data_IF_596599323162
#
_entry.id   IF_596599323162
#
_cell.length_a   1.000
_cell.length_b   1.000
_cell.length_c   1.000
_cell.angle_alpha   90.00
_cell.angle_beta   90.00
_cell.angle_gamma   90.00
#
_symmetry.space_group_name_H-M   'P 1'
#
loop_
_entity.id
_entity.type
_entity.pdbx_description
1 polymer ?
#
# COMPACT_ATOMS: atom_id res chain seq x y z
N UNK A 1 48.95 -11.75 -2.59
CA UNK A 1 47.96 -12.72 -3.76
C UNK A 1 46.23 -12.13 -3.16
N UNK A 2 45.95 -11.07 -3.20
CA UNK A 2 44.08 -10.94 -2.69
C UNK A 2 43.20 -12.21 -3.21
N UNK A 3 42.64 -12.65 -2.14
CA UNK A 3 41.06 -13.52 -2.76
C UNK A 3 40.41 -13.06 -1.58
N UNK A 4 39.51 -12.09 -1.62
CA UNK A 4 38.35 -11.63 -0.55
C UNK A 4 37.28 -12.16 -1.18
N UNK A 5 37.17 -12.91 0.11
CA UNK A 5 35.54 -13.54 0.45
C UNK A 5 34.38 -12.72 -0.32
N UNK A 6 32.95 -12.82 -0.44
CA UNK A 6 31.57 -12.31 -0.25
C UNK A 6 30.85 -13.05 0.23
N UNK A 7 30.51 -12.52 1.69
CA UNK A 7 29.48 -13.16 2.25
C UNK A 7 28.11 -12.48 1.90
N UNK A 8 27.42 -13.75 1.25
CA UNK A 8 26.16 -13.45 0.05
C UNK A 8 25.33 -14.56 1.51
N UNK A 9 24.91 -13.86 2.69
CA UNK A 9 23.63 -14.02 3.70
C UNK A 9 23.48 -12.85 4.43
N UNK A 10 22.51 -11.64 4.41
CA UNK A 10 21.04 -12.72 4.08
C UNK A 10 20.81 -11.07 4.49
N UNK A 11 19.61 -10.68 3.53
CA UNK A 11 18.39 -9.98 2.74
C UNK A 11 17.66 -9.99 4.27
N UNK A 12 17.49 -9.13 4.99
CA UNK A 12 16.82 -8.48 6.30
C UNK A 12 14.77 -8.30 5.36
N UNK A 13 14.40 -9.71 5.15
CA UNK A 13 13.00 -8.82 5.24
C UNK A 13 12.15 -8.22 6.41
N UNK A 14 12.57 -7.58 6.33
CA UNK A 14 11.84 -6.59 7.06
C UNK A 14 10.04 -6.03 5.75
N UNK A 15 9.23 -5.84 6.59
CA UNK A 15 8.12 -6.06 5.58
C UNK A 15 8.50 -3.91 5.36
N UNK A 16 9.16 -3.61 4.21
CA UNK A 16 9.60 -2.24 3.95
C UNK A 16 7.51 -2.27 3.73
N UNK A 17 6.77 -1.47 4.48
CA UNK A 17 5.99 -0.50 4.20
C UNK A 17 6.38 0.89 3.83
N UNK A 18 6.21 0.59 1.94
CA UNK A 18 6.97 1.60 1.35
C UNK A 18 5.24 1.53 0.17
N UNK A 19 4.76 2.84 0.01
CA UNK A 19 4.16 3.40 -0.94
C UNK A 19 5.32 4.07 -1.68
N UNK A 20 6.18 3.24 -2.38
CA UNK A 20 7.42 4.07 -3.19
C UNK A 20 6.82 4.05 -4.55
N UNK A 21 6.66 4.72 -4.71
CA UNK A 21 7.24 5.99 -6.16
C UNK A 21 8.54 5.24 -6.23
N UNK A 22 8.24 4.68 -7.55
CA UNK A 22 9.77 4.60 -8.10
C UNK A 22 10.72 5.87 -8.37
N UNK A 23 12.01 5.63 -8.14
CA UNK A 23 13.06 6.83 -8.46
C UNK A 23 12.53 7.92 -9.42
N UNK A 24 11.76 7.16 -10.38
CA UNK A 24 11.68 7.91 -11.24
C UNK A 24 10.45 8.94 -11.20
N UNK A 25 9.24 8.25 -10.88
CA UNK A 25 7.92 8.94 -10.66
C UNK A 25 8.40 9.67 -9.57
N UNK A 26 9.43 9.30 -8.39
CA UNK A 26 9.90 10.43 -7.75
C UNK A 26 10.46 11.50 -8.03
N UNK A 27 10.91 11.53 -8.95
CA UNK A 27 11.74 13.01 -10.12
C UNK A 27 10.00 13.54 -10.50
N UNK A 28 9.84 12.97 -10.86
CA UNK A 28 8.27 13.31 -11.42
C UNK A 28 7.43 14.19 -10.54
N UNK A 29 6.98 13.56 -9.32
CA UNK A 29 6.38 14.39 -8.27
C UNK A 29 7.20 15.52 -7.96
N UNK A 30 8.72 15.82 -7.91
CA UNK A 30 9.46 16.36 -7.50
C UNK A 30 8.90 17.69 -8.38
N UNK A 31 9.16 17.75 -9.85
CA UNK A 31 9.35 18.70 -10.43
C UNK A 31 7.80 19.07 -10.31
N UNK A 32 6.82 18.24 -10.51
CA UNK A 32 5.28 18.49 -10.39
C UNK A 32 5.26 19.45 -8.95
N UNK A 33 5.67 19.43 -7.79
CA UNK A 33 5.42 19.98 -6.98
C UNK A 33 6.52 21.49 -6.61
N UNK A 34 7.41 21.48 -7.58
CA UNK A 34 8.11 22.09 -7.65
C UNK A 34 7.61 23.38 -8.36
N UNK A 35 6.91 22.80 -9.61
CA UNK A 35 6.49 23.84 -10.83
C UNK A 35 5.20 24.52 -9.97
N UNK A 36 4.56 23.74 -9.56
CA UNK A 36 3.27 24.16 -8.74
C UNK A 36 3.83 25.08 -7.67
N UNK A 37 4.27 25.01 -6.87
CA UNK A 37 5.00 26.23 -5.75
C UNK A 37 5.65 27.46 -5.81
N UNK A 38 6.68 27.33 -7.18
CA UNK A 38 7.14 28.56 -7.65
C UNK A 38 5.99 29.13 -8.07
N UNK A 39 4.98 28.73 -9.16
CA UNK A 39 3.42 29.16 -9.71
C UNK A 39 2.87 29.81 -8.59
N UNK A 40 2.80 29.43 -7.65
CA UNK A 40 1.83 30.09 -6.29
C UNK A 40 2.80 31.00 -6.11
N UNK A 41 4.25 30.77 -5.96
CA UNK A 41 5.47 32.16 -5.34
C UNK A 41 4.67 33.46 -6.23
N UNK A 42 4.93 32.76 -7.47
CA UNK A 42 5.02 34.19 -8.40
C UNK A 42 3.33 34.67 -8.34
N UNK A 43 2.32 34.51 -8.38
CA UNK A 43 1.55 34.37 -8.32
C UNK A 43 1.30 35.38 -6.60
N UNK A 44 1.86 34.86 -5.76
CA UNK A 44 1.69 35.87 -4.31
C UNK A 44 2.74 37.19 -4.17
N UNK A 45 3.67 36.92 -5.01
CA UNK A 45 4.50 38.14 -5.47
C UNK A 45 3.59 39.32 -6.23
N UNK A 46 3.24 38.96 -7.36
CA UNK A 46 1.93 39.61 -8.28
C UNK A 46 1.39 40.14 -7.36
N UNK A 47 0.62 39.83 -6.30
CA UNK A 47 -0.37 40.06 -5.62
C UNK A 47 -0.14 40.88 -4.53
N UNK A 48 1.18 40.84 -4.06
CA UNK A 48 1.79 41.46 -3.02
C UNK A 48 2.31 43.30 -3.30
N UNK A 49 2.76 42.70 -4.73
CA UNK A 49 3.39 43.96 -5.56
C UNK A 49 1.96 44.75 -6.24
N UNK A 50 0.93 44.17 -6.36
CA UNK A 50 0.25 45.39 -7.14
C UNK A 50 -0.18 46.11 -6.67
N UNK A 51 0.13 47.65 -6.54
CA UNK A 51 0.18 49.40 -6.45
C UNK A 51 -0.33 49.69 -7.60
N UNK A 52 -1.05 50.44 -7.73
CA UNK A 52 -2.03 50.73 -9.04
C UNK A 52 -1.03 51.56 -9.50
N UNK A 53 -0.63 51.66 -10.86
CA UNK A 53 0.42 51.77 -11.66
C UNK A 53 0.62 53.49 -11.47
N UNK A 54 1.63 54.01 -11.15
CA UNK A 54 2.21 55.36 -11.53
C UNK A 54 2.50 56.02 -12.78
N UNK A 55 1.63 56.93 -13.30
CA UNK A 55 1.98 57.54 -14.71
C UNK A 55 3.14 57.35 -14.55
N UNK A 56 4.21 56.39 -15.79
CA UNK A 56 5.18 56.53 -16.17
C UNK A 56 6.28 55.57 -15.62
N UNK A 57 6.17 54.59 -14.86
CA UNK A 57 6.45 53.41 -14.47
C UNK A 57 6.56 52.24 -14.99
N UNK A 58 7.52 51.89 -15.77
CA UNK A 58 7.23 50.22 -16.78
C UNK A 58 6.88 48.89 -15.22
N UNK A 59 5.23 48.86 -16.00
CA UNK A 59 4.91 47.82 -15.64
C UNK A 59 5.77 46.02 -15.44
N UNK A 60 6.95 46.38 -14.35
CA UNK A 60 7.56 44.99 -14.21
C UNK A 60 6.90 43.88 -13.44
N UNK A 61 6.03 43.91 -13.17
CA UNK A 61 5.08 42.41 -12.69
C UNK A 61 4.08 41.40 -13.11
N UNK A 62 4.52 40.64 -14.36
CA UNK A 62 3.34 39.83 -14.79
C UNK A 62 3.04 38.83 -14.12
N UNK A 63 1.87 38.55 -13.96
CA UNK A 63 1.32 37.07 -13.47
C UNK A 63 1.97 35.71 -14.11
N UNK A 64 2.04 34.81 -13.52
CA UNK A 64 2.38 33.32 -14.68
C UNK A 64 1.68 33.22 -15.62
N UNK A 65 2.32 33.57 -16.89
CA UNK A 65 1.75 33.25 -17.91
C UNK A 65 1.53 31.75 -18.16
N UNK A 66 2.54 30.77 -17.47
CA UNK A 66 2.64 29.33 -18.22
C UNK A 66 1.70 28.67 -16.59
N UNK A 67 0.84 29.18 -16.19
CA UNK A 67 -0.11 28.47 -15.05
C UNK A 67 -0.97 27.87 -15.96
N UNK A 68 -1.31 27.89 -16.75
CA UNK A 68 -2.41 27.28 -17.61
C UNK A 68 -1.47 25.92 -18.62
N UNK A 69 -0.48 26.06 -19.16
CA UNK A 69 0.46 25.13 -19.25
C UNK A 69 0.79 23.98 -18.25
N UNK A 70 1.17 24.65 -16.85
CA UNK A 70 1.70 23.85 -16.05
C UNK A 70 0.71 23.03 -15.13
N UNK A 71 -0.79 23.51 -15.27
CA UNK A 71 -2.34 22.73 -15.03
C UNK A 71 -2.02 21.29 -16.31
N UNK A 72 -2.22 22.08 -17.33
CA UNK A 72 -1.86 20.75 -18.11
C UNK A 72 -1.07 19.30 -17.87
N UNK A 73 0.22 20.05 -17.72
CA UNK A 73 1.17 19.21 -17.71
C UNK A 73 1.08 18.53 -16.46
N UNK A 74 0.58 19.15 -15.09
CA UNK A 74 -0.09 18.45 -14.14
C UNK A 74 -1.10 17.04 -14.52
N UNK A 75 -1.98 17.74 -15.04
CA UNK A 75 -3.05 16.09 -15.13
C UNK A 75 -2.38 15.51 -16.42
N UNK A 76 -1.42 15.68 -17.12
CA UNK A 76 -0.76 14.47 -18.01
C UNK A 76 0.17 13.51 -17.22
N UNK A 77 1.08 14.47 -16.36
CA UNK A 77 2.22 13.55 -15.49
C UNK A 77 1.66 12.98 -14.52
N UNK A 78 0.66 13.34 -13.54
CA UNK A 78 0.71 13.03 -12.35
C UNK A 78 -1.00 13.21 -12.07
N UNK A 79 -1.79 13.03 -13.03
CA UNK A 79 -3.07 12.37 -13.24
C UNK A 79 -4.10 13.56 -12.40
N UNK A 80 -3.46 14.80 -11.77
CA UNK A 80 -5.19 15.64 -11.18
C UNK A 80 -4.30 17.41 -11.79
N UNK A 81 -5.02 18.24 -11.84
CA UNK A 81 -4.99 19.66 -11.60
C UNK A 81 -4.89 20.40 -10.31
N UNK A 82 -5.70 19.36 -9.59
CA UNK A 82 -5.73 19.59 -7.88
C UNK A 82 -4.63 19.87 -7.00
N UNK A 83 -3.56 21.00 -7.15
CA UNK A 83 -2.77 21.81 -6.38
C UNK A 83 -2.77 21.07 -4.79
N UNK A 84 -4.17 21.12 -4.09
CA UNK A 84 -4.05 20.24 -2.96
C UNK A 84 -3.57 18.63 -2.45
N UNK A 85 -4.50 18.07 -3.64
CA UNK A 85 -4.43 16.92 -3.83
C UNK A 85 -2.53 16.55 -3.98
N UNK A 86 -1.65 17.26 -4.98
CA UNK A 86 -0.69 17.58 -5.44
C UNK A 86 0.29 17.48 -3.97
N UNK A 87 0.41 18.54 -3.48
CA UNK A 87 1.21 19.20 -2.25
C UNK A 87 1.39 17.91 -0.92
N UNK A 88 0.14 17.49 -0.80
CA UNK A 88 -0.40 16.16 0.47
C UNK A 88 -0.24 15.04 -0.27
N UNK A 89 0.13 14.68 -1.31
CA UNK A 89 1.02 13.45 -1.99
C UNK A 89 2.09 12.94 -0.73
N UNK A 90 3.17 13.71 -0.73
CA UNK A 90 4.45 13.34 -0.30
C UNK A 90 4.72 14.76 0.40
N UNK A 91 4.15 15.27 1.56
CA UNK A 91 4.54 16.35 2.81
C UNK A 91 5.99 16.37 2.74
N UNK A 92 7.01 15.34 2.90
CA UNK A 92 8.42 15.59 2.99
C UNK A 92 9.15 15.99 2.10
N UNK A 93 8.61 15.23 0.95
CA UNK A 93 9.32 16.09 -0.18
C UNK A 93 8.67 17.60 -0.84
N UNK A 94 7.10 17.76 -0.50
CA UNK A 94 6.71 19.19 -0.19
C UNK A 94 7.27 20.39 0.56
N UNK A 95 8.08 19.63 1.73
CA UNK A 95 8.22 20.33 2.58
C UNK A 95 9.69 20.78 2.10
N UNK A 96 10.56 19.70 1.54
CA UNK A 96 11.99 20.20 1.20
C UNK A 96 11.94 20.93 -0.14
N UNK A 97 11.09 20.90 -0.65
CA UNK A 97 10.89 21.39 -2.16
C UNK A 97 10.71 23.08 -1.73
N UNK A 98 9.19 22.93 -1.00
CA UNK A 98 9.06 24.76 -0.56
C UNK A 98 10.38 25.05 -0.02
N UNK A 99 11.53 24.57 1.36
CA UNK A 99 12.22 25.64 2.03
C UNK A 99 13.45 26.01 0.69
N UNK A 100 13.55 25.29 -0.65
CA UNK A 100 14.72 25.34 -1.14
C UNK A 100 14.35 26.41 -2.22
N UNK A 101 12.85 27.00 -2.14
CA UNK A 101 12.47 28.04 -2.81
C UNK A 101 12.46 29.38 -2.41
N UNK A 102 13.71 30.41 -3.37
CA UNK A 102 13.84 31.45 -2.60
C UNK A 102 12.73 32.61 -3.12
N UNK A 103 12.40 32.99 -1.82
CA UNK A 103 11.20 33.78 -2.09
C UNK A 103 11.35 35.36 -2.03
N UNK A 104 11.14 36.34 -3.00
CA UNK A 104 11.37 37.64 -3.09
C UNK A 104 10.62 38.06 -1.41
N UNK A 105 11.25 39.13 -1.30
CA UNK A 105 10.88 39.59 0.59
C UNK A 105 9.77 40.98 -0.09
N UNK A 106 10.80 41.73 -1.23
CA UNK A 106 9.68 43.34 -1.50
C UNK A 106 9.17 43.19 -2.76
N UNK A 107 8.85 44.24 -3.52
CA UNK A 107 9.13 45.13 -4.59
C UNK A 107 10.07 45.24 -5.42
N UNK A 108 11.41 45.52 -4.73
CA UNK A 108 12.23 46.09 -5.26
C UNK A 108 13.30 44.78 -6.07
N UNK A 109 12.73 43.15 -5.14
CA UNK A 109 13.61 42.40 -5.24
C UNK A 109 13.58 41.32 -5.90
N UNK A 110 14.06 42.14 -7.51
CA UNK A 110 13.84 42.01 -9.11
C UNK A 110 14.87 40.77 -9.03
N UNK A 111 16.00 40.68 -8.80
CA UNK A 111 16.93 39.21 -8.61
C UNK A 111 16.49 38.08 -7.68
N UNK A 112 15.33 38.20 -6.73
CA UNK A 112 14.98 37.07 -6.47
C UNK A 112 14.00 36.36 -7.50
N UNK A 113 12.94 37.77 -7.87
CA UNK A 113 11.77 37.21 -9.04
C UNK A 113 12.31 36.67 -10.05
N UNK A 114 13.33 37.18 -11.04
CA UNK A 114 14.33 36.77 -11.75
C UNK A 114 14.53 35.60 -11.34
N UNK A 115 15.21 34.99 -10.66
CA UNK A 115 15.62 33.69 -9.59
C UNK A 115 14.59 32.58 -9.90
N UNK A 116 13.27 33.20 -8.97
CA UNK A 116 12.13 32.07 -8.97
C UNK A 116 11.55 31.86 -10.43
N UNK A 117 11.67 32.96 -11.31
CA UNK A 117 11.27 32.81 -12.56
C UNK A 117 12.04 31.76 -13.63
N UNK A 118 13.43 31.96 -13.34
CA UNK A 118 14.25 30.71 -13.62
C UNK A 118 14.12 29.39 -13.09
N UNK A 119 14.16 29.33 -12.19
CA UNK A 119 13.81 28.17 -11.63
C UNK A 119 12.10 27.40 -12.10
N UNK A 120 11.28 28.35 -12.23
CA UNK A 120 9.78 27.82 -12.16
C UNK A 120 10.20 27.37 -13.51
N UNK A 121 10.51 27.62 -14.82
CA UNK A 121 10.77 27.37 -16.16
C UNK A 121 11.73 25.91 -16.25
N UNK A 122 12.59 26.09 -15.44
CA UNK A 122 13.72 24.61 -15.55
C UNK A 122 12.71 23.56 -14.67
N UNK A 123 11.92 23.91 -13.65
CA UNK A 123 10.79 23.07 -12.95
C UNK A 123 9.59 22.12 -13.69
N UNK A 124 9.63 22.82 -14.75
CA UNK A 124 8.19 23.24 -15.81
C UNK A 124 9.15 21.96 -17.00
N UNK A 125 10.11 22.30 -17.72
CA UNK A 125 10.97 21.74 -18.65
C UNK A 125 11.07 20.45 -18.00
N UNK A 126 11.66 20.35 -16.42
CA UNK A 126 12.08 19.07 -16.15
C UNK A 126 10.61 18.28 -16.20
N UNK A 127 9.22 18.74 -15.89
CA UNK A 127 8.01 18.14 -15.86
C UNK A 127 7.89 17.84 -17.62
N UNK A 128 8.00 18.43 -18.51
CA UNK A 128 7.45 18.22 -19.92
C UNK A 128 8.46 17.07 -20.22
N UNK A 129 9.45 16.87 -19.80
CA UNK A 129 10.54 15.66 -20.07
C UNK A 129 10.47 14.26 -19.48
N UNK A 130 9.41 14.30 -18.06
CA UNK A 130 9.15 13.47 -17.18
C UNK A 130 8.52 12.42 -17.56
N UNK A 131 8.47 11.39 -17.46
CA UNK A 131 7.85 10.28 -17.18
C UNK A 131 6.17 9.91 -16.46
N UNK A 132 4.74 10.20 -16.71
CA UNK A 132 4.14 9.83 -16.57
C UNK A 132 3.91 9.15 -15.43
N UNK A 133 3.37 9.47 -13.82
CA UNK A 133 2.83 8.43 -12.99
C UNK A 133 2.36 7.48 -13.42
N UNK A 134 2.38 5.79 -12.42
CA UNK A 134 1.89 4.73 -13.38
C UNK A 134 0.39 4.96 -12.79
N UNK A 135 0.48 5.01 -11.49
CA UNK A 135 -0.48 5.50 -10.58
C UNK A 135 -1.23 7.18 -10.21
N UNK A 136 -2.33 6.98 -9.77
CA UNK A 136 -2.94 8.57 -9.61
C UNK A 136 -2.51 8.90 -8.63
N UNK A 137 -2.71 10.11 -7.91
CA UNK A 137 -1.91 10.71 -6.85
C UNK A 137 -3.61 10.69 -5.43
N UNK A 138 -3.25 10.05 -4.70
CA UNK A 138 -4.65 9.78 -3.66
C UNK A 138 -3.88 9.94 -2.28
N UNK A 139 -5.07 11.30 -1.61
CA UNK A 139 -4.68 12.00 -0.89
C UNK A 139 -4.65 11.02 0.38
N UNK A 140 -3.34 11.35 1.48
CA UNK A 140 -3.41 10.63 2.55
C UNK A 140 -4.37 10.07 3.34
N UNK A 141 -5.40 11.22 3.68
CA UNK A 141 -6.48 11.39 4.12
C UNK A 141 -7.56 10.23 3.82
N UNK A 142 -7.67 9.95 2.25
CA UNK A 142 -8.07 8.77 1.48
C UNK A 142 -7.40 7.55 1.48
N UNK A 143 -6.42 7.71 1.52
CA UNK A 143 -5.60 6.17 1.82
C UNK A 143 -6.06 5.40 3.09
N UNK A 144 -6.25 5.71 4.31
CA UNK A 144 -6.19 4.96 5.32
C UNK A 144 -7.62 4.46 5.60
N UNK A 145 -8.46 5.03 4.72
CA UNK A 145 -9.83 4.79 4.72
C UNK A 145 -10.46 4.12 3.06
N UNK A 146 -9.54 4.10 2.57
CA UNK A 146 -9.49 3.30 1.60
C UNK A 146 -8.83 2.02 1.12
N UNK A 147 -8.01 1.96 2.12
CA UNK A 147 -7.02 0.83 2.33
C UNK A 147 -7.95 0.27 3.72
N UNK A 148 -8.40 0.83 4.27
CA UNK A 148 -9.39 -0.14 5.16
C UNK A 148 -10.94 -0.34 4.43
N UNK A 149 -11.06 0.02 3.26
CA UNK A 149 -12.43 0.08 2.65
C UNK A 149 -11.61 -1.13 1.41
N UNK A 150 -10.29 -1.17 1.26
CA UNK A 150 -9.64 -2.08 0.35
C UNK A 150 -9.80 -3.42 0.98
N UNK A 151 -8.76 -3.82 2.15
CA UNK A 151 -8.55 -4.53 2.61
C UNK A 151 -10.00 -5.24 3.39
N UNK A 152 -11.09 -4.42 3.57
CA UNK A 152 -12.42 -4.82 4.18
C UNK A 152 -13.13 -5.97 2.70
N UNK A 153 -12.96 -4.95 1.29
CA UNK A 153 -13.36 -5.83 0.39
C UNK A 153 -12.67 -7.01 -0.48
N UNK A 154 -10.87 -7.13 0.07
CA UNK A 154 -10.03 -8.26 0.03
C UNK A 154 -11.03 -8.97 1.05
N UNK A 155 -10.93 -8.71 1.91
CA UNK A 155 -11.67 -9.97 2.97
C UNK A 155 -12.59 -10.06 2.49
N UNK A 156 -13.93 -9.66 2.58
CA UNK A 156 -15.41 -9.98 1.74
C UNK A 156 -15.22 -10.61 0.56
N UNK A 157 -13.92 -10.35 -0.46
CA UNK A 157 -13.76 -11.35 -1.40
C UNK A 157 -13.46 -12.45 -1.21
N UNK A 158 -12.31 -12.58 -0.83
CA UNK A 158 -11.76 -13.93 0.01
C UNK A 158 -12.69 -14.79 0.56
N UNK A 159 -13.85 -14.21 1.16
CA UNK A 159 -14.81 -15.09 2.13
C UNK A 159 -15.92 -15.35 1.05
N UNK A 160 -16.02 -14.09 -0.56
CA UNK A 160 -17.29 -14.33 -0.89
C UNK A 160 -17.11 -15.67 -1.92
N UNK A 161 -15.22 -15.72 -2.30
CA UNK A 161 -15.11 -16.55 -3.53
C UNK A 161 -14.53 -18.39 -2.30
N UNK A 162 -14.63 -18.30 -1.30
CA UNK A 162 -14.65 -19.38 -0.39
C UNK A 162 -15.69 -20.22 -0.74
N UNK A 163 -15.56 -21.67 -0.87
CA UNK A 163 -16.47 -22.76 -0.92
C UNK A 163 -16.81 -22.66 0.89
N UNK A 164 -15.51 -22.88 1.73
CA UNK A 164 -15.44 -23.75 2.89
C UNK A 164 -14.67 -22.66 3.34
N UNK A 165 -14.55 -22.37 4.82
CA UNK A 165 -13.69 -21.74 5.72
C UNK A 165 -13.48 -22.25 6.76
N UNK A 166 -12.42 -22.73 7.50
CA UNK A 166 -11.91 -22.90 8.89
C UNK A 166 -11.14 -22.56 9.68
N UNK A 167 -11.29 -22.80 10.74
CA UNK A 167 -10.37 -22.58 12.21
C UNK A 167 -9.67 -23.64 12.63
N UNK A 168 -8.68 -23.79 12.03
CA UNK A 168 -7.56 -25.14 12.73
C UNK A 168 -6.46 -25.24 13.52
N UNK A 169 -6.65 -26.31 13.95
CA UNK A 169 -5.28 -26.12 14.86
C UNK A 169 -4.64 -27.35 14.46
N UNK A 170 -3.21 -27.21 14.74
CA UNK A 170 -2.00 -28.10 14.48
C UNK A 170 -1.80 -29.10 15.77
N UNK A 171 -2.13 -29.66 14.85
CA UNK A 171 -2.02 -31.15 16.35
C UNK A 171 -1.05 -32.62 15.82
N UNK A 172 -0.33 -33.50 16.68
CA UNK A 172 0.00 -34.60 16.27
C UNK A 172 -0.54 -35.67 15.95
N UNK A 173 -0.49 -36.27 14.81
CA UNK A 173 -0.75 -37.78 14.36
C UNK A 173 -1.27 -38.28 16.03
N UNK A 174 0.16 -38.68 16.51
CA UNK A 174 -0.12 -39.81 17.62
C UNK A 174 -0.20 -39.33 19.21
N UNK A 175 -1.52 -38.03 18.92
CA UNK A 175 -2.19 -37.73 20.02
C UNK A 175 -3.71 -38.07 19.69
N UNK A 176 -4.16 -38.02 18.73
CA UNK A 176 -5.26 -39.02 18.16
C UNK A 176 -5.55 -40.54 17.65
N UNK A 177 -6.77 -41.15 18.06
CA UNK A 177 -6.72 -42.51 17.44
C UNK A 177 -7.26 -42.54 15.86
N UNK A 178 -7.42 -43.88 15.25
CA UNK A 178 -7.48 -44.03 13.83
C UNK A 178 -8.76 -43.42 13.04
N UNK A 179 -9.68 -43.04 13.64
CA UNK A 179 -11.03 -42.23 13.59
C UNK A 179 -11.07 -40.75 13.67
N UNK A 180 -10.58 -40.35 14.30
CA UNK A 180 -10.34 -38.92 14.35
C UNK A 180 -9.23 -38.51 13.32
N UNK A 181 -7.76 -39.47 13.11
CA UNK A 181 -7.01 -39.02 11.88
C UNK A 181 -7.55 -38.78 10.56
N UNK A 182 -8.72 -39.85 10.44
CA UNK A 182 -9.19 -39.83 9.14
C UNK A 182 -10.32 -38.71 9.07
N UNK A 183 -11.09 -37.78 9.75
CA UNK A 183 -11.61 -37.17 9.87
C UNK A 183 -10.79 -35.53 10.35
N UNK A 184 -9.88 -35.28 10.30
CA UNK A 184 -8.90 -34.17 10.34
C UNK A 184 -8.05 -34.13 9.25
N UNK A 185 -7.98 -32.86 8.82
CA UNK A 185 -7.38 -32.55 7.72
C UNK A 185 -5.73 -32.79 7.32
N UNK A 186 -5.00 -33.52 6.54
CA UNK A 186 -3.63 -33.38 6.23
C UNK A 186 -3.28 -32.58 5.45
N UNK A 187 -2.07 -31.48 6.83
CA UNK A 187 -1.17 -30.36 5.81
C UNK A 187 -0.67 -31.53 4.69
N UNK A 188 0.37 -32.30 5.11
CA UNK A 188 0.63 -33.24 4.24
C UNK A 188 -0.06 -34.67 3.92
N UNK A 189 0.23 -35.28 3.55
CA UNK A 189 0.19 -37.56 3.81
C UNK A 189 1.17 -37.59 4.61
N UNK A 190 2.69 -37.01 4.02
CA UNK A 190 3.91 -37.52 4.82
C UNK A 190 4.18 -36.98 6.11
N UNK A 191 3.48 -35.71 6.44
CA UNK A 191 3.73 -34.52 7.60
C UNK A 191 3.02 -35.77 9.63
N UNK A 192 3.85 -35.52 9.36
CA UNK A 192 3.56 -36.00 11.23
C UNK A 192 2.49 -35.00 11.88
N UNK A 193 2.07 -34.24 11.92
CA UNK A 193 0.83 -32.96 12.11
C UNK A 193 -0.27 -32.95 11.03
N UNK A 194 -1.24 -32.99 11.87
CA UNK A 194 -2.73 -32.75 11.32
C UNK A 194 -3.62 -31.56 11.61
N UNK A 195 -4.26 -30.90 11.16
CA UNK A 195 -4.95 -29.95 11.06
C UNK A 195 -6.21 -30.55 11.79
N UNK A 196 -6.70 -29.62 13.34
CA UNK A 196 -8.03 -30.26 13.75
C UNK A 196 -8.70 -29.39 13.35
N UNK A 197 -10.23 -29.44 12.76
CA UNK A 197 -10.84 -28.06 12.78
C UNK A 197 -11.84 -28.32 14.10
N UNK A 198 -11.35 -27.05 14.50
CA UNK A 198 -12.08 -26.18 15.71
C UNK A 198 -13.30 -25.62 15.12
N UNK A 199 -13.45 -24.61 13.86
CA UNK A 199 -15.11 -23.97 13.80
C UNK A 199 -14.76 -23.83 12.29
N UNK A 200 -16.18 -23.81 11.48
CA UNK A 200 -16.30 -23.65 10.37
C UNK A 200 -17.38 -22.78 9.78
N UNK A 201 -17.14 -22.37 8.64
CA UNK A 201 -18.24 -21.22 8.12
C UNK A 201 -18.39 -21.95 6.93
N UNK A 202 -19.35 -21.35 6.31
CA UNK A 202 -20.09 -22.03 4.78
C UNK A 202 -20.12 -23.43 4.57
N UNK A 203 -19.77 -23.52 3.14
CA UNK A 203 -19.51 -25.27 3.50
C UNK A 203 -18.29 -26.19 4.42
N UNK A 204 -19.06 -27.28 4.46
CA UNK A 204 -18.30 -28.22 4.85
C UNK A 204 -17.58 -29.05 3.80
N UNK A 205 -15.85 -29.13 3.87
CA UNK A 205 -15.00 -30.19 3.06
C UNK A 205 -14.88 -31.21 4.08
N UNK A 206 -14.65 -32.44 3.36
CA UNK A 206 -14.07 -33.73 4.62
C UNK A 206 -12.88 -33.98 4.11
N UNK A 207 -12.31 -33.30 3.43
CA UNK A 207 -10.93 -33.52 2.46
C UNK A 207 -10.63 -32.45 1.82
N UNK A 208 -9.32 -31.75 1.88
CA UNK A 208 -8.72 -31.05 0.95
C UNK A 208 -7.34 -31.42 0.26
N UNK A 209 -6.92 -30.64 -1.06
CA UNK A 209 -6.21 -31.21 -2.11
C UNK A 209 -4.69 -30.16 -1.88
N UNK A 210 -3.92 -30.50 -0.78
CA UNK A 210 -2.81 -30.03 -1.04
C UNK A 210 -2.64 -28.75 -0.14
N UNK A 211 -1.43 -28.88 0.55
CA UNK A 211 -0.89 -27.44 1.32
C UNK A 211 0.36 -27.25 1.02
N UNK A 212 0.86 -25.89 0.72
CA UNK A 212 2.19 -25.54 0.57
C UNK A 212 3.03 -25.02 1.87
N UNK A 213 2.43 -25.51 2.91
CA UNK A 213 3.25 -25.25 3.97
C UNK A 213 3.46 -26.48 4.88
N UNK A 214 4.52 -27.12 4.71
CA UNK A 214 5.00 -28.31 5.19
C UNK A 214 5.41 -27.94 6.78
N UNK A 215 5.13 -28.73 7.57
CA UNK A 215 4.84 -28.70 8.83
C UNK A 215 6.24 -29.80 9.50
N UNK A 216 8.07 -29.31 9.33
CA UNK A 216 8.84 -30.34 9.85
C UNK A 216 8.83 -30.44 11.22
N UNK A 217 9.30 -31.13 11.49
CA UNK A 217 9.57 -31.35 13.71
C UNK A 217 10.26 -30.63 14.24
N UNK A 218 10.88 -29.78 13.39
CA UNK A 218 11.82 -28.60 13.71
C UNK A 218 11.26 -27.53 13.98
N UNK A 219 10.16 -27.19 13.36
CA UNK A 219 9.52 -25.87 12.88
C UNK A 219 8.07 -25.96 13.98
N UNK A 220 7.78 -27.23 14.23
CA UNK A 220 6.67 -27.31 15.21
C UNK A 220 6.41 -26.27 16.22
N UNK A 221 7.65 -25.63 16.96
CA UNK A 221 7.63 -24.50 18.30
C UNK A 221 7.57 -23.84 17.60
N UNK A 222 7.83 -23.24 16.95
CA UNK A 222 7.76 -21.71 15.95
C UNK A 222 7.13 -21.49 15.52
N UNK A 223 6.40 -22.33 15.03
CA UNK A 223 5.33 -22.06 14.01
C UNK A 223 3.82 -22.11 14.77
N UNK A 224 2.68 -21.17 13.98
CA UNK A 224 1.40 -21.29 15.07
C UNK A 224 0.72 -22.38 15.05
N UNK A 225 0.17 -22.12 15.80
CA UNK A 225 -0.90 -23.34 16.23
C UNK A 225 -2.46 -23.40 15.48
N UNK A 226 -2.46 -22.19 15.14
CA UNK A 226 -3.84 -22.06 14.85
C UNK A 226 -3.70 -20.98 13.68
N UNK A 227 -5.02 -21.79 12.69
CA UNK A 227 -5.01 -21.20 10.95
C UNK A 227 -6.10 -20.87 10.91
N UNK A 228 -6.63 -19.97 10.39
CA UNK A 228 -8.18 -19.85 9.75
C UNK A 228 -7.60 -20.19 8.25
N UNK A 229 -7.86 -21.15 7.15
CA UNK A 229 -7.73 -21.75 6.03
C UNK A 229 -9.65 -21.54 5.22
N UNK A 230 -8.86 -20.60 4.11
CA UNK A 230 -9.90 -20.72 2.96
C UNK A 230 -9.76 -21.60 1.43
N UNK A 231 -10.69 -21.97 1.47
CA UNK A 231 -10.79 -23.33 0.48
C UNK A 231 -11.69 -23.17 -0.61
N UNK A 232 -11.61 -23.06 -2.10
CA UNK A 232 -12.65 -23.50 -2.85
C UNK A 232 -13.47 -24.60 -3.30
N UNK A 233 -14.12 -24.76 -3.90
CA UNK A 233 -15.40 -25.82 -4.18
C UNK A 233 -14.64 -27.04 -4.54
N UNK A 234 -13.43 -27.36 -4.47
CA UNK A 234 -12.58 -28.77 -5.42
C UNK A 234 -11.93 -28.75 -4.39
N UNK A 235 -11.73 -27.85 -3.13
CA UNK A 235 -11.07 -28.38 -1.84
C UNK A 235 -9.92 -28.04 -2.03
N UNK A 236 -9.23 -26.86 -2.91
CA UNK A 236 -7.99 -26.38 -2.77
C UNK A 236 -8.02 -24.99 -1.84
N UNK A 237 -6.40 -24.52 -1.56
CA UNK A 237 -6.17 -23.66 -0.66
C UNK A 237 -6.66 -22.30 -1.56
N UNK A 238 -7.08 -21.33 -0.58
CA UNK A 238 -7.25 -19.63 -1.70
C UNK A 238 -6.23 -19.16 -0.41
N UNK A 239 -6.38 -19.41 0.84
CA UNK A 239 -5.54 -18.70 1.33
C UNK A 239 -5.13 -19.58 3.15
N UNK A 240 -4.51 -19.35 3.47
CA UNK A 240 -4.28 -19.59 5.12
C UNK A 240 -3.63 -18.73 5.61
N UNK A 241 -4.21 -18.04 6.91
CA UNK A 241 -4.06 -16.96 7.73
C UNK A 241 -3.60 -17.73 9.44
N UNK A 242 -2.37 -16.95 9.46
CA UNK A 242 -2.50 -17.40 11.40
C UNK A 242 -3.79 -17.25 12.09
N UNK A 243 -3.94 -17.22 13.25
CA UNK A 243 -5.12 -16.99 13.78
C UNK A 243 -4.69 -15.61 14.28
N UNK A 244 -3.93 -15.65 14.95
CA UNK A 244 -3.00 -14.00 15.51
C UNK A 244 -3.38 -12.78 14.31
N UNK A 245 -3.43 -13.28 13.26
CA UNK A 245 -3.54 -11.86 11.85
C UNK A 245 -4.92 -12.06 10.78
N UNK A 246 -5.89 -13.39 11.71
CA UNK A 246 -6.93 -13.55 10.97
C UNK A 246 -8.07 -12.61 11.90
N UNK A 247 -7.91 -11.95 12.94
CA UNK A 247 -9.45 -11.36 13.54
C UNK A 247 -10.17 -10.49 12.38
N UNK A 248 -9.49 -9.66 11.19
CA UNK A 248 -10.91 -9.13 10.58
C UNK A 248 -11.23 -9.87 9.86
N UNK A 249 -10.95 -10.69 9.35
CA UNK A 249 -11.62 -11.95 9.10
C UNK A 249 -12.77 -13.09 9.67
N UNK A 250 -12.29 -13.03 10.82
CA UNK A 250 -13.01 -13.86 12.47
C UNK A 250 -14.19 -12.75 12.20
N UNK A 251 -13.97 -11.01 12.61
CA UNK A 251 -15.13 -10.60 12.74
C UNK A 251 -16.23 -10.15 11.77
N UNK A 252 -16.11 -10.67 10.59
CA UNK A 252 -16.75 -10.94 9.45
C UNK A 252 -17.62 -11.88 9.33
N UNK A 253 -16.63 -12.99 9.65
CA UNK A 253 -17.37 -14.19 9.86
C UNK A 253 -18.47 -14.46 10.53
N UNK A 254 -18.64 -14.36 11.83
CA UNK A 254 -19.11 -13.64 13.15
C UNK A 254 -18.78 -15.16 13.84
N UNK A 255 -20.21 -15.58 14.05
CA UNK A 255 -20.63 -17.50 14.89
C UNK A 255 -20.61 -18.32 13.52
N UNK A 256 -20.12 -18.83 14.33
CA UNK A 256 -19.50 -20.45 13.59
C UNK A 256 -20.77 -21.18 12.83
N UNK A 257 -20.93 -21.52 11.74
CA UNK A 257 -22.05 -22.34 11.44
C UNK A 257 -21.84 -23.53 11.62
N UNK A 258 -20.67 -24.33 11.91
CA UNK A 258 -20.35 -25.63 12.25
C UNK A 258 -19.33 -25.75 13.10
N UNK A 259 -19.00 -27.35 13.20
CA UNK A 259 -17.61 -28.01 14.48
C UNK A 259 -17.49 -29.29 14.25
N UNK A 260 -16.38 -30.17 14.55
CA UNK A 260 -16.71 -31.55 15.17
C UNK A 260 -16.24 -31.68 16.73
N UNK A 261 -16.98 -32.47 16.99
CA UNK A 261 -16.88 -32.90 18.37
C UNK A 261 -16.31 -33.91 18.90
N UNK A 262 -15.79 -34.40 19.81
CA UNK A 262 -14.15 -35.03 20.32
C UNK A 262 -14.09 -36.07 19.70
N UNK A 263 -15.05 -37.02 18.97
CA UNK A 263 -15.47 -38.26 18.40
C UNK A 263 -15.54 -37.89 16.74
N UNK A 264 -15.30 -36.71 16.21
CA UNK A 264 -15.67 -36.35 14.49
C UNK A 264 -16.37 -36.09 14.38
N UNK A 265 -17.73 -36.14 15.20
CA UNK A 265 -19.14 -36.04 14.40
C UNK A 265 -19.17 -34.55 14.11
N UNK A 266 -20.05 -33.87 13.05
CA UNK A 266 -20.58 -32.73 12.54
C UNK A 266 -21.66 -32.44 13.34
N UNK A 267 -21.42 -30.91 14.04
CA UNK A 267 -22.50 -30.40 14.75
C UNK A 267 -22.14 -29.29 13.35
N UNK A 268 -24.06 -28.90 13.01
CA UNK A 268 -24.15 -27.75 12.12
C UNK A 268 -24.98 -26.85 13.61
N UNK A 269 -24.83 -25.55 13.73
CA UNK A 269 -25.64 -24.63 14.39
C UNK A 269 -26.62 -24.04 13.93
#
# INVERSE_FOLDING_TARGET
>A
MLIILPLLTALSSMPAMASSYSSSERRTLQSAISSALHSAEINRYYQQCREQPTEGEIAVIQTDKEQSRMLAMLQSKVHTQDLNLLLAADNKLTNQVKHGINTPTDCQDTKALQTLIDNYEVALFSLDIAMPLEQQLISKASSAKTQANAQQQEVNKTIADSHAIALVTVVSKQQLNAVQQANYLHPDYESNYVFKVMYGWQGHISHYLGMHISVADNEINTIPKQWLIFLDKNGHFIKAISADKAITYLNVLSDAQWRYDVYGNLHRN
#
